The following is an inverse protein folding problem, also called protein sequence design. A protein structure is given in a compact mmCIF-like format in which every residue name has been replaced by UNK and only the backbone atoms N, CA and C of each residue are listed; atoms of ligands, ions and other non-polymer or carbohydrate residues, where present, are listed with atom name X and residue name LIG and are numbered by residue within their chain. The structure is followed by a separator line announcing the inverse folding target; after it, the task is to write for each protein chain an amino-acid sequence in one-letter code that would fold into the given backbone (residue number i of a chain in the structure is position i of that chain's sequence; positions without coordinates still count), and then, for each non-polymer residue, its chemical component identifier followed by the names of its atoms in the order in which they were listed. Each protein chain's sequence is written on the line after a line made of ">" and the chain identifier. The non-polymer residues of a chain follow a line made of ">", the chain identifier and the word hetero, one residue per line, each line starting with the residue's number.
data_IF_950857177275
#
_entry.id   IF_950857177275
#
_cell.length_a   1.000
_cell.length_b   1.000
_cell.length_c   1.000
_cell.angle_alpha   90.00
_cell.angle_beta   90.00
_cell.angle_gamma   90.00
#
_symmetry.space_group_name_H-M   'P 1'
#
loop_
_entity.id
_entity.type
_entity.pdbx_description
1 polymer ?
#
# COMPACT_ATOMS: atom_id res chain seq x y z
N UNK A 1 -20.69 19.10 -2.37
CA UNK A 1 -19.83 18.96 -3.09
C UNK A 1 -19.01 18.64 -4.30
N UNK A 2 -18.05 19.06 -4.37
CA UNK A 2 -17.90 19.36 -5.98
C UNK A 2 -17.56 18.14 -6.84
N UNK A 3 -17.29 17.07 -7.64
CA UNK A 3 -16.96 16.16 -8.93
C UNK A 3 -15.99 16.94 -9.42
N UNK A 4 -14.94 16.12 -9.42
CA UNK A 4 -14.34 16.74 -10.70
C UNK A 4 -13.40 15.65 -11.20
N UNK A 5 -14.08 15.19 -12.61
CA UNK A 5 -13.41 14.04 -13.36
C UNK A 5 -12.47 14.31 -14.52
N UNK A 6 -11.10 13.83 -14.23
CA UNK A 6 -10.01 14.03 -15.27
C UNK A 6 -9.99 12.69 -16.68
N UNK A 7 -10.64 12.69 -17.28
CA UNK A 7 -10.71 12.03 -18.50
C UNK A 7 -9.91 11.81 -19.69
N UNK A 8 -9.31 11.39 -20.51
CA UNK A 8 -8.55 11.13 -21.60
C UNK A 8 -8.66 10.10 -22.49
N UNK A 9 -9.27 10.04 -23.61
CA UNK A 9 -10.22 9.37 -25.16
C UNK A 9 -10.42 8.27 -23.90
N UNK A 10 -11.76 8.63 -22.80
CA UNK A 10 -13.01 7.26 -22.19
C UNK A 10 -14.08 8.33 -22.14
N UNK A 11 -14.73 8.62 -23.64
CA UNK A 11 -15.82 9.72 -23.39
C UNK A 11 -16.69 8.82 -23.44
N UNK A 12 -16.86 7.47 -23.86
CA UNK A 12 -18.36 6.81 -23.47
C UNK A 12 -18.03 6.44 -22.39
N UNK A 13 -17.22 5.84 -21.09
CA UNK A 13 -17.04 5.97 -19.91
C UNK A 13 -17.16 6.89 -19.25
N UNK A 14 -17.22 8.32 -19.27
CA UNK A 14 -17.60 9.43 -19.08
C UNK A 14 -18.67 9.92 -18.90
N UNK A 15 -19.56 8.92 -20.09
CA UNK A 15 -20.86 9.52 -20.26
C UNK A 15 -21.90 8.61 -19.61
N UNK A 16 -21.68 7.34 -19.17
CA UNK A 16 -21.93 6.22 -18.24
C UNK A 16 -21.76 7.25 -16.84
N UNK A 17 -20.68 7.48 -16.43
CA UNK A 17 -20.28 7.56 -14.88
C UNK A 17 -21.22 8.85 -14.61
N UNK A 18 -21.39 9.44 -15.50
CA UNK A 18 -22.26 11.24 -15.04
C UNK A 18 -23.74 10.46 -14.91
N UNK A 19 -24.37 9.76 -15.70
CA UNK A 19 -25.30 8.96 -15.65
C UNK A 19 -25.74 8.19 -14.25
N UNK A 20 -24.64 7.35 -13.62
CA UNK A 20 -24.44 7.06 -12.37
C UNK A 20 -24.02 8.05 -11.59
N UNK A 21 -23.76 8.55 -11.64
CA UNK A 21 -23.81 10.18 -10.20
C UNK A 21 -24.99 11.02 -10.16
N UNK A 22 -25.66 10.82 -11.62
CA UNK A 22 -27.24 11.23 -11.08
C UNK A 22 -27.80 10.47 -10.56
N UNK A 23 -27.87 9.37 -11.34
CA UNK A 23 -29.22 8.26 -10.74
C UNK A 23 -28.90 7.57 -9.31
N UNK A 24 -27.71 7.28 -9.25
CA UNK A 24 -27.37 6.68 -7.50
C UNK A 24 -27.23 7.47 -6.73
N UNK A 25 -26.47 8.85 -7.07
CA UNK A 25 -26.20 9.70 -5.86
C UNK A 25 -26.61 11.36 -6.08
N UNK A 26 -27.81 11.00 -6.96
CA UNK A 26 -28.35 12.91 -7.35
C UNK A 26 -27.09 14.07 -7.84
N UNK A 27 -26.34 13.94 -8.01
CA UNK A 27 -25.53 14.72 -8.55
C UNK A 27 -25.50 15.51 -9.22
N UNK A 28 -25.97 16.71 -9.81
CA UNK A 28 -26.30 17.25 -10.61
C UNK A 28 -25.55 18.15 -11.57
N UNK A 29 -25.28 18.48 -12.56
CA UNK A 29 -24.52 18.65 -13.75
C UNK A 29 -23.61 19.84 -13.28
N UNK A 30 -24.35 20.58 -12.85
CA UNK A 30 -23.80 22.05 -12.15
C UNK A 30 -22.24 21.82 -10.55
N UNK A 31 -22.60 20.49 -10.10
CA UNK A 31 -21.61 20.42 -9.18
C UNK A 31 -20.44 19.58 -9.82
N UNK A 32 -20.49 18.89 -11.43
CA UNK A 32 -19.81 18.22 -12.00
C UNK A 32 -18.24 19.21 -12.41
N UNK A 33 -17.32 19.37 -12.77
CA UNK A 33 -16.01 19.87 -13.54
C UNK A 33 -15.71 18.46 -14.18
N UNK A 34 -15.61 18.58 -15.32
CA UNK A 34 -15.12 17.77 -16.36
C UNK A 34 -13.70 18.22 -16.98
N UNK A 35 -12.91 17.95 -16.78
CA UNK A 35 -11.70 18.05 -17.30
C UNK A 35 -11.17 16.75 -18.41
N UNK A 36 -11.29 17.36 -20.04
CA UNK A 36 -10.78 17.13 -20.99
C UNK A 36 -9.03 17.32 -21.23
N UNK A 37 -8.03 16.16 -20.48
CA UNK A 37 -7.03 16.19 -20.98
C UNK A 37 -6.43 16.25 -22.29
N UNK A 38 -6.75 16.55 -23.41
CA UNK A 38 -6.76 16.28 -24.98
C UNK A 38 -7.00 14.88 -25.28
N UNK A 39 -8.14 14.79 -25.32
CA UNK A 39 -8.94 13.72 -26.10
C UNK A 39 -9.07 13.92 -27.01
N UNK A 40 -8.80 12.79 -28.67
CA UNK A 40 -9.09 12.73 -29.64
C UNK A 40 -10.25 12.19 -30.15
N UNK A 41 -11.30 11.60 -29.00
CA UNK A 41 -12.28 10.65 -29.12
C UNK A 41 -13.71 11.39 -28.88
N UNK A 42 -13.80 12.40 -29.31
CA UNK A 42 -15.27 13.50 -29.51
C UNK A 42 -15.31 14.21 -28.61
N UNK A 43 -14.69 13.88 -27.18
CA UNK A 43 -15.46 14.33 -25.68
C UNK A 43 -15.32 16.03 -25.80
N UNK A 44 -14.14 16.45 -26.47
CA UNK A 44 -14.18 17.90 -26.63
C UNK A 44 -15.44 18.94 -27.22
N UNK A 45 -15.62 18.59 -28.56
CA UNK A 45 -16.61 18.60 -29.48
C UNK A 45 -17.85 18.78 -28.44
N UNK A 46 -18.59 17.19 -27.87
CA UNK A 46 -19.44 17.43 -26.84
C UNK A 46 -19.17 18.07 -25.44
N UNK A 47 -18.21 18.57 -24.94
CA UNK A 47 -18.30 20.07 -23.99
C UNK A 47 -19.34 21.03 -24.82
N UNK A 48 -17.88 21.81 -25.77
CA UNK A 48 -18.34 22.81 -25.98
C UNK A 48 -20.00 23.05 -26.49
N UNK A 49 -20.72 21.94 -26.73
CA UNK A 49 -22.08 21.98 -27.32
C UNK A 49 -22.98 22.15 -25.74
N UNK A 50 -22.51 22.23 -24.66
CA UNK A 50 -23.32 21.34 -23.45
C UNK A 50 -22.99 22.99 -22.43
N UNK A 51 -24.05 23.42 -22.87
CA UNK A 51 -24.15 24.67 -22.10
C UNK A 51 -25.04 24.74 -20.80
N UNK A 52 -23.47 25.05 -20.12
CA UNK A 52 -24.05 24.95 -18.44
C UNK A 52 -23.27 24.03 -17.69
N UNK A 53 -22.45 23.10 -18.01
CA UNK A 53 -21.81 22.22 -17.29
C UNK A 53 -20.22 23.23 -17.39
N UNK A 54 -19.66 22.58 -16.65
CA UNK A 54 -18.37 23.50 -16.22
C UNK A 54 -17.35 22.55 -16.51
N UNK A 55 -16.54 23.20 -17.48
CA UNK A 55 -15.27 22.13 -18.09
C UNK A 55 -14.10 22.74 -18.10
N UNK A 56 -13.30 22.37 -18.54
CA UNK A 56 -11.44 22.88 -18.98
C UNK A 56 -11.25 21.71 -20.29
N UNK A 57 -10.43 21.94 -20.95
CA UNK A 57 -10.06 21.48 -21.92
C UNK A 57 -8.26 22.06 -22.27
N UNK A 58 -7.67 21.00 -22.07
CA UNK A 58 -5.95 20.95 -21.96
C UNK A 58 -5.84 21.04 -23.63
N UNK A 59 -5.61 21.85 -24.22
CA UNK A 59 -5.47 21.62 -25.76
C UNK A 59 -3.82 21.28 -26.73
N UNK A 60 -2.75 20.91 -25.47
CA UNK A 60 -2.07 19.74 -26.13
C UNK A 60 -1.71 18.70 -25.27
N UNK A 61 -2.65 18.22 -24.55
CA UNK A 61 -3.04 16.90 -23.83
C UNK A 61 -1.21 16.76 -23.06
N UNK A 62 -1.25 16.36 -21.96
CA UNK A 62 -0.03 16.02 -21.31
C UNK A 62 0.44 16.94 -20.10
N UNK A 63 -0.62 17.95 -19.77
CA UNK A 63 -0.53 18.73 -18.34
C UNK A 63 -0.42 17.54 -17.39
N UNK A 64 0.00 17.87 -15.79
CA UNK A 64 0.45 16.37 -15.18
C UNK A 64 -1.09 16.49 -14.38
N UNK A 65 -1.40 15.53 -13.28
CA UNK A 65 -2.78 15.24 -13.30
C UNK A 65 -2.85 16.19 -12.25
N UNK A 66 -1.19 16.81 -11.35
CA UNK A 66 -1.66 17.87 -10.46
C UNK A 66 -2.04 19.18 -10.88
N UNK A 67 -1.59 19.53 -11.72
CA UNK A 67 -1.67 20.84 -12.83
C UNK A 67 -3.07 20.97 -13.34
N UNK A 68 -3.35 20.08 -13.53
CA UNK A 68 -4.95 19.87 -14.21
C UNK A 68 -5.71 20.16 -13.16
N UNK A 69 -5.57 19.40 -11.72
CA UNK A 69 -6.56 19.52 -10.80
C UNK A 69 -6.36 20.64 -9.69
N UNK A 70 -5.00 21.17 -9.62
CA UNK A 70 -5.14 22.15 -8.82
C UNK A 70 -5.60 23.76 -9.41
N UNK A 71 -5.81 23.68 -10.79
CA UNK A 71 -6.02 24.52 -12.02
C UNK A 71 -7.51 24.38 -11.97
N UNK A 72 -8.46 23.30 -12.37
CA UNK A 72 -9.42 22.85 -11.97
C UNK A 72 -10.49 23.73 -10.50
N UNK A 73 -9.53 23.35 -9.71
CA UNK A 73 -9.75 23.89 -8.17
C UNK A 73 -9.70 25.82 -8.31
N UNK A 74 -8.50 26.15 -8.95
CA UNK A 74 -8.36 27.63 -8.58
C UNK A 74 -9.68 28.39 -9.54
N UNK A 75 -10.03 27.96 -11.21
CA UNK A 75 -10.59 28.67 -12.05
C UNK A 75 -12.09 28.34 -11.40
N UNK A 76 -12.67 27.41 -10.96
CA UNK A 76 -14.11 27.25 -10.35
C UNK A 76 -13.92 27.72 -9.17
N UNK A 77 -13.02 27.84 -8.52
CA UNK A 77 -13.14 28.86 -7.01
C UNK A 77 -13.52 27.94 -6.06
N UNK A 78 -13.15 26.60 -5.83
CA UNK A 78 -13.93 24.98 -5.00
C UNK A 78 -13.50 25.63 -3.66
N UNK A 79 -14.07 25.63 -2.99
CA UNK A 79 -14.09 25.92 -1.19
C UNK A 79 -14.89 24.66 -0.54
N UNK A 80 -14.81 23.57 -1.14
CA UNK A 80 -16.31 22.40 -0.74
C UNK A 80 -15.00 21.35 -0.99
N UNK A 81 -15.94 19.91 -0.07
CA UNK A 81 -15.01 18.84 -0.62
C UNK A 81 -15.47 18.85 -1.84
N UNK A 82 -14.20 17.73 -2.38
CA UNK A 82 -13.65 17.23 -3.57
C UNK A 82 -13.70 16.07 -3.79
N UNK A 83 -14.72 15.42 -4.50
CA UNK A 83 -14.39 13.82 -5.25
C UNK A 83 -13.96 13.94 -6.58
N UNK A 84 -12.66 13.88 -6.57
CA UNK A 84 -11.65 13.37 -7.73
C UNK A 84 -12.19 11.63 -7.91
N UNK A 85 -12.24 12.04 -9.05
CA UNK A 85 -12.82 10.56 -9.95
C UNK A 85 -12.01 10.42 -11.42
N UNK A 86 -11.86 8.96 -12.15
CA UNK A 86 -11.85 8.92 -12.91
C UNK A 86 -12.83 7.64 -13.66
N UNK A 87 -13.36 8.25 -15.50
CA UNK A 87 -14.17 7.34 -15.67
C UNK A 87 -13.88 5.74 -15.71
N UNK A 88 -12.99 5.44 -15.42
CA UNK A 88 -12.92 3.69 -14.90
C UNK A 88 -13.36 3.43 -13.85
N UNK A 89 -13.49 4.46 -13.00
CA UNK A 89 -13.97 3.73 -11.86
C UNK A 89 -15.67 4.12 -11.11
N UNK A 90 -16.42 3.11 -11.72
CA UNK A 90 -17.85 3.63 -11.70
C UNK A 90 -18.85 3.50 -10.82
N UNK A 91 -19.36 4.54 -9.73
CA UNK A 91 -19.71 4.59 -8.44
C UNK A 91 -21.29 3.40 -8.37
N UNK A 92 -21.14 2.45 -7.52
CA UNK A 92 -22.35 1.59 -6.95
C UNK A 92 -23.27 2.46 -6.18
N UNK A 93 -24.54 1.91 -6.00
CA UNK A 93 -25.69 2.36 -5.29
C UNK A 93 -25.33 3.17 -3.36
N UNK A 94 -25.69 3.53 -2.89
CA UNK A 94 -24.94 4.40 -1.84
C UNK A 94 -23.76 4.97 -1.57
N UNK A 95 -22.64 4.51 -2.16
CA UNK A 95 -21.35 4.53 -2.30
C UNK A 95 -21.05 5.94 -1.84
N UNK A 96 -21.69 7.54 -2.15
CA UNK A 96 -21.31 8.43 -2.53
C UNK A 96 -21.96 8.76 -0.74
N UNK A 97 -22.82 8.42 -0.24
CA UNK A 97 -23.83 8.66 0.95
C UNK A 97 -22.80 7.96 2.16
N UNK A 98 -22.33 6.94 1.78
CA UNK A 98 -21.16 5.84 2.35
C UNK A 98 -20.18 6.86 3.53
N UNK A 99 -19.47 7.18 1.84
CA UNK A 99 -18.03 7.54 1.96
C UNK A 99 -18.20 9.59 2.79
N UNK A 100 -19.13 10.02 2.33
CA UNK A 100 -19.50 11.53 3.13
C UNK A 100 -19.55 10.98 4.61
N UNK A 101 -20.76 9.86 4.99
CA UNK A 101 -20.42 9.42 6.23
C UNK A 101 -19.82 9.49 7.34
N UNK A 102 -19.12 8.55 6.35
CA UNK A 102 -17.78 7.87 7.13
C UNK A 102 -16.30 9.05 7.25
N UNK A 103 -16.54 10.37 6.21
CA UNK A 103 -15.50 11.37 6.05
C UNK A 103 -16.00 12.28 7.24
N UNK A 104 -17.34 12.42 7.99
CA UNK A 104 -17.54 13.23 8.26
C UNK A 104 -17.79 12.54 9.91
N UNK A 105 -17.78 11.40 10.03
CA UNK A 105 -17.63 10.56 11.38
C UNK A 105 -16.44 11.19 12.52
N UNK A 106 -15.42 11.44 11.93
CA UNK A 106 -14.38 11.96 12.65
C UNK A 106 -14.01 13.39 12.66
N UNK A 107 -13.27 14.53 12.63
CA UNK A 107 -12.72 15.49 12.64
C UNK A 107 -11.39 15.81 11.88
N UNK A 108 -10.91 14.29 12.29
CA UNK A 108 -9.21 13.99 12.26
C UNK A 108 -9.60 13.08 10.44
N UNK A 109 -10.65 12.62 10.03
CA UNK A 109 -10.41 12.14 8.64
C UNK A 109 -10.48 12.94 7.86
N UNK A 110 -9.16 13.15 6.93
CA UNK A 110 -9.62 14.16 5.90
C UNK A 110 -9.61 13.18 4.58
N UNK A 111 -9.84 12.31 4.06
CA UNK A 111 -9.78 11.87 3.15
C UNK A 111 -10.71 10.36 3.16
N UNK A 112 -11.37 10.02 2.62
CA UNK A 112 -11.39 8.53 2.02
C UNK A 112 -11.81 8.12 0.80
N UNK A 113 -11.73 6.94 0.60
CA UNK A 113 -11.61 5.84 -0.88
C UNK A 113 -12.86 5.25 -0.55
N UNK A 114 -13.60 4.51 -2.01
CA UNK A 114 -14.70 3.06 -1.84
C UNK A 114 -13.26 2.48 -1.58
N UNK A 115 -14.09 0.75 -1.50
CA UNK A 115 -13.19 -0.32 -1.59
C UNK A 115 -13.66 -0.51 -3.20
N UNK A 116 -12.94 -1.08 -4.14
CA UNK A 116 -12.77 -1.66 -5.76
C UNK A 116 -13.53 -2.80 -6.21
N UNK A 117 -14.48 -3.01 -6.61
CA UNK A 117 -14.60 -4.11 -7.73
C UNK A 117 -14.04 -4.30 -9.08
N UNK A 118 -13.50 -5.01 -9.17
CA UNK A 118 -13.16 -5.43 -10.49
C UNK A 118 -13.60 -6.13 -11.21
N UNK A 119 -12.93 -6.01 -12.33
CA UNK A 119 -14.08 -6.74 -13.67
C UNK A 119 -13.76 -8.03 -13.95
N UNK A 120 -14.63 -8.78 -14.07
CA UNK A 120 -14.20 -10.08 -14.25
C UNK A 120 -14.25 -10.50 -12.72
N UNK A 121 -14.14 -10.13 -11.41
CA UNK A 121 -13.80 -10.63 -9.91
C UNK A 121 -14.80 -11.66 -9.50
N UNK A 122 -14.84 -12.47 -8.86
CA UNK A 122 -15.56 -13.55 -8.30
C UNK A 122 -16.86 -12.60 -7.43
N UNK A 123 -16.63 -11.52 -7.10
CA UNK A 123 -17.63 -10.62 -6.63
C UNK A 123 -18.79 -10.33 -7.48
N UNK A 124 -18.16 -10.11 -8.56
CA UNK A 124 -19.34 -9.55 -9.74
C UNK A 124 -18.54 -9.60 -10.83
N UNK A 125 -18.72 -10.09 -11.29
CA UNK A 125 -18.96 -10.28 -12.86
C UNK A 125 -18.49 -8.98 -14.27
N UNK A 126 -19.57 -8.12 -13.89
CA UNK A 126 -19.41 -6.50 -14.48
C UNK A 126 -20.49 -5.73 -13.93
N UNK A 127 -20.65 -4.74 -14.11
CA UNK A 127 -20.88 -3.62 -13.58
C UNK A 127 -22.52 -4.01 -13.03
N UNK A 128 -23.70 -4.36 -14.31
CA UNK A 128 -24.90 -4.09 -14.30
C UNK A 128 -25.12 -5.13 -12.45
N UNK A 129 -23.98 -6.51 -12.24
CA UNK A 129 -24.02 -7.29 -11.57
C UNK A 129 -24.12 -6.43 -10.50
N UNK A 130 -22.96 -6.25 -10.10
CA UNK A 130 -22.59 -5.07 -9.01
C UNK A 130 -23.69 -3.97 -8.35
N UNK A 131 -24.00 -3.96 -9.13
CA UNK A 131 -25.23 -2.99 -8.80
C UNK A 131 -25.99 -4.04 -8.62
N UNK A 132 -26.85 -4.70 -9.02
CA UNK A 132 -27.63 -5.75 -8.85
C UNK A 132 -27.09 -6.26 -7.13
N UNK A 133 -25.90 -6.95 -7.47
CA UNK A 133 -25.50 -7.33 -5.49
C UNK A 133 -25.71 -6.81 -4.46
N UNK A 134 -25.30 -5.10 -5.27
CA UNK A 134 -25.38 -4.20 -4.08
C UNK A 134 -26.82 -4.16 -3.62
N UNK A 135 -27.64 -3.91 -4.50
CA UNK A 135 -29.05 -3.69 -4.47
C UNK A 135 -30.40 -4.83 -3.15
N UNK A 136 -29.50 -5.79 -3.72
CA UNK A 136 -29.72 -7.30 -3.29
C UNK A 136 -29.64 -7.87 -1.80
N UNK A 137 -28.16 -6.84 -1.44
CA UNK A 137 -27.59 -7.13 -0.22
C UNK A 137 -27.10 -8.12 -0.09
N UNK A 138 -26.01 -8.89 -1.78
CA UNK A 138 -25.09 -9.80 -1.71
C UNK A 138 -23.84 -9.55 -1.31
N UNK A 139 -23.37 -7.74 -1.80
CA UNK A 139 -22.38 -7.58 -1.29
C UNK A 139 -22.59 -6.97 -0.11
N UNK A 140 -21.84 -7.45 1.15
CA UNK A 140 -21.85 -6.89 2.56
C UNK A 140 -20.87 -5.90 2.60
N UNK A 141 -21.53 -4.95 3.53
CA UNK A 141 -20.53 -3.59 3.99
C UNK A 141 -19.64 -4.59 4.40
N UNK A 142 -17.88 -3.86 5.14
CA UNK A 142 -16.85 -4.02 5.43
C UNK A 142 -17.10 -3.51 6.13
N UNK A 143 -15.57 -3.47 7.42
CA UNK A 143 -15.16 -2.76 8.15
C UNK A 143 -13.90 -1.75 7.75
N UNK A 144 -14.85 -0.36 8.06
CA UNK A 144 -13.71 0.73 7.21
C UNK A 144 -12.12 0.32 7.73
N UNK A 145 -10.84 1.09 6.73
CA UNK A 145 -9.88 0.36 7.33
C UNK A 145 -9.01 1.38 6.78
N UNK A 146 -8.27 1.87 7.85
CA UNK A 146 -7.28 3.16 7.95
C UNK A 146 -6.34 2.56 6.83
N UNK A 147 -5.79 3.89 5.97
CA UNK A 147 -4.71 3.72 5.07
C UNK A 147 -3.73 4.55 5.22
N UNK A 148 -2.53 4.33 4.30
CA UNK A 148 -1.55 5.55 4.46
C UNK A 148 -1.88 6.19 2.78
N UNK A 149 -2.28 5.30 2.43
CA UNK A 149 -1.94 5.99 0.59
C UNK A 149 -3.92 5.74 0.04
N UNK A 150 -3.76 6.73 -0.63
CA UNK A 150 -5.32 6.62 -1.02
C UNK A 150 -5.39 6.42 -2.69
N UNK A 151 -6.06 5.48 -3.41
CA UNK A 151 -5.93 5.60 -5.01
C UNK A 151 -6.12 7.35 -5.35
N UNK A 152 -5.63 7.40 -6.88
CA UNK A 152 -5.87 8.45 -7.30
C UNK A 152 -6.61 8.55 -8.44
N UNK A 153 -7.66 7.55 -8.49
CA UNK A 153 -8.45 7.37 -9.49
C UNK A 153 -10.44 7.71 -8.83
N UNK A 154 -10.42 7.45 -7.50
CA UNK A 154 -11.59 7.92 -6.87
C UNK A 154 -11.16 8.34 -5.13
N UNK A 155 -11.42 9.44 -4.80
CA UNK A 155 -10.95 9.63 -3.80
C UNK A 155 -12.10 11.34 -3.02
N UNK A 156 -12.38 10.96 -1.90
CA UNK A 156 -13.34 12.10 -1.36
C UNK A 156 -12.10 12.64 -0.64
N UNK A 157 -11.98 14.26 -0.32
CA UNK A 157 -11.17 14.81 0.00
C UNK A 157 -12.12 16.10 0.69
N UNK A 158 -11.85 16.08 2.11
CA UNK A 158 -12.38 16.92 2.73
C UNK A 158 -11.86 18.44 2.71
N UNK A 159 -12.58 19.46 2.79
CA UNK A 159 -12.56 20.50 2.28
C UNK A 159 -11.32 21.26 3.69
N UNK A 160 -11.40 21.14 5.00
CA UNK A 160 -10.70 20.90 6.22
C UNK A 160 -8.69 20.64 5.54
N UNK A 161 -9.42 19.29 4.86
CA UNK A 161 -7.90 18.87 4.63
C UNK A 161 -7.37 19.29 3.34
N UNK A 162 -7.95 20.35 2.46
CA UNK A 162 -7.22 21.02 1.56
C UNK A 162 -6.82 21.87 1.56
N UNK A 163 -7.87 22.63 2.63
CA UNK A 163 -7.68 24.11 3.15
C UNK A 163 -5.68 24.13 3.50
N UNK A 164 -5.59 23.15 4.76
CA UNK A 164 -4.39 22.94 5.12
C UNK A 164 -3.07 22.18 4.96
N UNK A 165 -3.70 21.24 3.75
CA UNK A 165 -2.46 20.85 3.05
C UNK A 165 -2.30 21.47 1.63
N UNK A 166 -2.60 21.98 1.06
CA UNK A 166 -2.58 23.19 -0.35
C UNK A 166 -3.00 22.37 -1.12
N UNK A 167 -1.83 23.25 -2.38
CA UNK A 167 -2.08 22.18 -3.34
C UNK A 167 -1.07 21.14 -3.79
N UNK A 168 -1.58 20.28 -4.77
CA UNK A 168 -0.89 19.57 -5.06
C UNK A 168 0.28 19.17 -5.81
N UNK A 169 1.27 18.74 -5.58
CA UNK A 169 3.02 18.81 -5.95
C UNK A 169 3.05 18.72 -7.94
N UNK A 170 2.81 20.13 -8.22
CA UNK A 170 3.18 20.59 -9.69
C UNK A 170 4.17 19.77 -10.28
N UNK A 171 5.39 19.59 -9.53
CA UNK A 171 6.57 18.87 -10.39
C UNK A 171 6.59 17.44 -10.18
N UNK A 172 5.40 16.95 -9.84
CA UNK A 172 5.00 14.94 -10.08
C UNK A 172 3.99 14.90 -11.00
N UNK A 173 4.31 14.19 -12.28
CA UNK A 173 3.96 13.38 -13.06
C UNK A 173 2.99 12.52 -12.65
N UNK A 174 3.18 11.62 -12.37
CA UNK A 174 2.12 10.31 -12.12
C UNK A 174 1.30 10.64 -11.08
N UNK A 175 -0.10 10.36 -11.38
CA UNK A 175 -0.88 10.84 -10.35
C UNK A 175 -1.07 9.82 -8.99
N UNK A 176 -0.27 8.51 -9.25
CA UNK A 176 0.04 7.86 -7.83
C UNK A 176 0.76 8.35 -7.28
N UNK A 177 2.13 9.24 -7.41
CA UNK A 177 2.77 9.96 -7.09
C UNK A 177 2.71 11.21 -6.09
N UNK A 178 1.70 11.52 -7.03
CA UNK A 178 0.77 13.27 -6.56
C UNK A 178 0.26 12.72 -5.41
N UNK A 179 -0.56 11.35 -5.16
CA UNK A 179 -1.56 11.14 -4.11
C UNK A 179 -0.58 10.45 -3.27
N UNK A 180 0.59 10.05 -3.28
CA UNK A 180 1.28 9.45 -2.02
C UNK A 180 2.23 10.86 -1.40
N UNK A 181 2.04 11.91 -1.93
CA UNK A 181 3.10 13.98 -1.86
C UNK A 181 1.54 13.55 -1.26
N UNK A 182 0.37 14.00 -1.52
CA UNK A 182 -0.51 14.41 -1.09
C UNK A 182 -0.85 13.84 0.35
N UNK A 183 -0.87 12.58 0.75
CA UNK A 183 -1.24 11.30 1.74
C UNK A 183 -0.48 12.14 2.90
N UNK A 184 0.87 11.73 2.48
CA UNK A 184 1.58 12.36 3.33
C UNK A 184 1.80 13.46 4.11
N UNK A 185 1.73 14.09 2.91
CA UNK A 185 1.45 16.05 3.98
C UNK A 185 -0.10 16.19 4.75
N UNK A 186 -1.11 15.16 4.48
CA UNK A 186 -2.07 15.48 5.28
C UNK A 186 -1.66 13.97 6.83
N UNK A 187 -0.96 13.15 6.40
CA UNK A 187 -1.15 12.52 7.40
C UNK A 187 0.15 13.12 8.46
N UNK A 188 0.91 13.80 7.96
CA UNK A 188 2.12 15.10 8.98
C UNK A 188 0.94 15.81 9.39
N UNK A 189 -0.08 16.44 9.10
CA UNK A 189 -0.99 17.40 9.39
C UNK A 189 -1.85 16.98 10.73
N UNK A 190 -1.94 15.35 10.65
CA UNK A 190 -2.63 14.73 11.59
C UNK A 190 -4.04 14.66 11.12
N UNK A 191 -4.25 14.27 9.72
CA UNK A 191 -5.48 13.76 8.94
C UNK A 191 -5.33 12.30 8.98
N UNK A 192 -6.67 11.25 9.43
CA UNK A 192 -7.01 9.72 8.83
C UNK A 192 -7.32 10.03 7.49
N UNK A 193 -6.71 8.70 6.56
CA UNK A 193 -7.21 8.36 5.41
C UNK A 193 -8.00 7.18 5.66
N UNK A 194 -9.04 6.61 4.98
CA UNK A 194 -9.66 5.58 5.37
C UNK A 194 -10.02 4.65 3.69
N UNK A 195 -10.03 3.77 3.83
CA UNK A 195 -10.96 2.72 3.09
C UNK A 195 -12.45 2.81 3.44
N UNK A 196 -13.59 3.25 2.88
CA UNK A 196 -14.74 3.13 3.63
C UNK A 196 -15.15 1.46 3.08
N UNK A 197 -15.34 0.88 3.85
CA UNK A 197 -15.95 -0.72 4.06
C UNK A 197 -17.64 -0.88 3.60
N UNK A 198 -18.22 0.37 3.75
CA UNK A 198 -19.59 0.10 2.82
C UNK A 198 -19.57 0.80 1.47
N UNK A 199 -18.73 1.80 1.17
CA UNK A 199 -19.04 2.29 -0.60
C UNK A 199 -17.82 1.14 -0.92
N UNK A 200 -18.91 1.01 -2.36
CA UNK A 200 -18.29 -0.16 -3.56
C UNK A 200 -18.42 1.32 -4.94
N UNK A 201 -17.12 0.90 -5.45
CA UNK A 201 -16.94 1.57 -7.05
C UNK A 201 -16.51 0.46 -7.83
N UNK A 202 -17.00 0.13 -8.90
CA UNK A 202 -16.27 -1.20 -9.92
C UNK A 202 -15.50 0.01 -10.65
N UNK A 203 -14.21 -1.13 -10.99
CA UNK A 203 -13.54 -1.01 -12.15
C UNK A 203 -13.76 -1.45 -13.26
N UNK A 204 -14.40 -0.96 -13.98
CA UNK A 204 -14.85 -1.67 -15.16
C UNK A 204 -13.88 -1.19 -16.50
N UNK A 205 -12.87 -0.72 -16.25
CA UNK A 205 -11.23 -0.33 -17.35
C UNK A 205 -10.14 -0.53 -16.57
N UNK A 206 -9.05 -0.71 -17.31
CA UNK A 206 -7.79 -0.29 -16.72
C UNK A 206 -7.95 1.37 -17.33
N UNK A 207 -6.80 1.94 -15.81
CA UNK A 207 -6.86 3.12 -16.57
C UNK A 207 -5.70 3.63 -17.53
N UNK A 208 -5.82 4.13 -18.83
CA UNK A 208 -5.80 4.43 -19.84
C UNK A 208 -3.95 5.29 -19.23
N UNK A 209 -2.88 4.89 -19.49
CA UNK A 209 -1.87 5.93 -19.24
C UNK A 209 -1.58 6.48 -20.10
N UNK A 210 -1.56 7.42 -20.03
CA UNK A 210 -1.66 9.23 -20.29
C UNK A 210 0.03 9.14 -21.13
N UNK A 211 0.07 10.21 -21.09
CA UNK A 211 2.03 10.64 -21.91
C UNK A 211 3.11 10.23 -20.85
N UNK A 212 2.58 9.65 -20.05
CA UNK A 212 3.29 8.81 -18.78
C UNK A 212 4.34 7.95 -19.35
N UNK A 213 5.69 8.36 -19.13
CA UNK A 213 6.50 7.11 -19.32
C UNK A 213 7.89 7.18 -18.17
N UNK A 214 8.70 6.15 -18.48
CA UNK A 214 9.81 5.60 -17.48
C UNK A 214 10.73 6.69 -17.05
N UNK A 215 10.84 8.12 -17.83
CA UNK A 215 11.46 9.29 -17.49
C UNK A 215 11.09 9.93 -16.23
N UNK A 216 9.11 9.99 -16.04
CA UNK A 216 8.54 10.72 -15.13
C UNK A 216 8.51 10.25 -13.75
N UNK A 217 8.62 8.67 -14.72
CA UNK A 217 8.61 7.75 -12.82
C UNK A 217 10.15 8.03 -11.99
N UNK A 218 11.32 8.10 -13.23
CA UNK A 218 12.00 8.14 -12.46
C UNK A 218 12.55 9.39 -12.25
N UNK A 219 11.98 10.82 -12.55
CA UNK A 219 12.09 12.19 -12.64
C UNK A 219 11.44 12.37 -10.86
N UNK A 220 9.84 11.61 -10.65
CA UNK A 220 8.97 11.68 -9.53
C UNK A 220 9.97 10.98 -8.67
N UNK A 221 10.63 9.74 -8.63
CA UNK A 221 11.26 8.94 -8.07
C UNK A 221 12.22 9.74 -7.01
N UNK A 222 13.43 10.65 -7.90
CA UNK A 222 13.97 11.05 -7.30
C UNK A 222 13.64 12.52 -6.50
N UNK A 223 12.54 13.01 -7.11
CA UNK A 223 11.87 14.53 -6.07
C UNK A 223 10.97 14.50 -4.79
N UNK A 224 10.89 12.34 -4.81
CA UNK A 224 9.75 12.32 -3.88
C UNK A 224 11.24 11.77 -2.61
N UNK A 225 12.46 11.41 -3.36
CA UNK A 225 13.79 11.22 -2.28
C UNK A 225 14.18 12.67 -1.83
N UNK A 226 14.49 13.27 -2.80
CA UNK A 226 14.77 14.54 -1.95
C UNK A 226 14.10 15.22 -1.01
N UNK A 227 12.55 15.43 -1.51
CA UNK A 227 11.50 16.09 -0.64
C UNK A 227 11.57 14.93 0.73
N UNK A 228 11.03 13.75 0.92
CA UNK A 228 10.56 13.03 1.99
C UNK A 228 12.20 12.18 2.18
N UNK A 229 13.12 12.06 2.04
CA UNK A 229 14.24 11.09 1.81
C UNK A 229 13.75 9.43 1.91
N UNK A 230 13.14 9.21 1.30
CA UNK A 230 12.46 7.98 0.74
C UNK A 230 12.59 7.55 -0.46
N UNK A 231 12.81 6.34 -0.16
CA UNK A 231 13.23 5.55 -1.53
C UNK A 231 12.01 5.20 -2.02
N UNK A 232 11.08 4.99 -1.29
CA UNK A 232 9.72 4.56 -1.83
C UNK A 232 8.72 4.47 -0.89
N UNK A 233 7.46 4.78 -1.07
CA UNK A 233 6.69 4.60 -0.09
C UNK A 233 5.63 3.20 -0.01
N UNK A 234 6.50 2.89 1.02
CA UNK A 234 5.53 1.14 1.07
C UNK A 234 4.11 1.56 2.10
N UNK A 235 3.43 0.95 1.26
CA UNK A 235 1.66 0.88 1.63
C UNK A 235 0.86 -0.27 1.60
N UNK A 236 1.43 -1.17 1.19
CA UNK A 236 1.11 -2.50 0.73
C UNK A 236 1.50 -3.57 2.43
N UNK A 237 0.71 -4.09 3.09
CA UNK A 237 1.15 -4.93 4.11
C UNK A 237 1.74 -6.17 4.11
N UNK A 238 2.63 -6.73 4.84
CA UNK A 238 2.98 -7.94 4.42
C UNK A 238 1.98 -9.07 5.02
N UNK A 239 1.00 -9.29 4.17
CA UNK A 239 -0.17 -10.06 5.15
C UNK A 239 -0.16 -11.15 5.20
N UNK A 240 1.02 -12.08 4.78
CA UNK A 240 1.37 -13.54 4.75
C UNK A 240 2.23 -13.54 6.19
N UNK A 241 3.26 -12.56 6.64
CA UNK A 241 3.88 -12.55 7.54
C UNK A 241 2.65 -12.30 8.39
N UNK A 242 1.71 -11.22 8.71
CA UNK A 242 0.83 -11.29 9.98
C UNK A 242 0.04 -11.80 9.86
N UNK A 243 -0.65 -12.70 9.10
CA UNK A 243 -1.31 -14.26 9.16
C UNK A 243 -0.83 -15.57 10.55
N UNK A 244 0.11 -14.97 10.69
CA UNK A 244 0.41 -15.17 12.04
C UNK A 244 0.28 -14.74 13.62
N UNK A 245 -0.63 -13.59 13.42
CA UNK A 245 -1.07 -13.28 14.64
C UNK A 245 -2.75 -13.55 14.72
N UNK A 246 -2.66 -14.83 15.51
CA UNK A 246 -4.51 -15.44 15.37
C UNK A 246 -5.05 -15.51 16.00
N UNK A 247 -4.53 -14.49 17.09
CA UNK A 247 -5.48 -13.71 18.29
C UNK A 247 -7.32 -13.37 17.89
N UNK A 248 -7.91 -13.51 19.26
CA UNK A 248 -9.02 -12.90 19.07
C UNK A 248 -9.18 -11.44 18.62
N UNK A 249 -10.02 -10.88 17.63
CA UNK A 249 -10.10 -8.95 17.27
C UNK A 249 -9.45 -8.44 18.56
N UNK A 250 -10.67 -8.80 19.59
CA UNK A 250 -10.69 -8.01 20.94
C UNK A 250 -9.04 -8.32 21.89
N UNK A 251 -8.13 -8.72 21.36
CA UNK A 251 -7.29 -9.07 22.64
C UNK A 251 -6.28 -8.02 22.70
N UNK A 252 -5.76 -7.60 23.71
CA UNK A 252 -4.86 -6.20 24.12
C UNK A 252 -3.47 -6.51 23.88
N UNK A 253 -3.28 -6.69 22.65
CA UNK A 253 -1.79 -7.39 22.17
C UNK A 253 -0.77 -5.97 21.95
N UNK A 254 0.53 -6.24 22.23
CA UNK A 254 1.75 -5.70 22.06
C UNK A 254 2.52 -5.72 21.21
N UNK A 255 2.59 -5.17 20.36
CA UNK A 255 3.02 -5.56 18.81
C UNK A 255 4.36 -4.29 18.37
N UNK A 256 5.65 -5.12 18.48
CA UNK A 256 7.01 -4.07 18.38
C UNK A 256 6.88 -4.11 16.58
N UNK A 257 7.46 -3.50 15.75
CA UNK A 257 8.59 -4.01 14.83
C UNK A 257 9.15 -2.96 14.83
N UNK A 258 10.43 -3.74 13.73
CA UNK A 258 11.77 -2.99 13.79
C UNK A 258 12.19 -3.26 12.59
N UNK A 259 12.85 -1.87 11.68
CA UNK A 259 12.38 -1.48 11.12
C UNK A 259 11.00 -0.98 10.05
N UNK A 260 10.17 -0.06 10.67
CA UNK A 260 8.85 -0.37 10.83
C UNK A 260 8.19 0.83 9.46
N UNK A 261 9.21 1.03 9.18
CA UNK A 261 9.22 2.58 7.79
C UNK A 261 7.86 3.33 8.36
N UNK A 262 7.16 3.34 7.17
CA UNK A 262 5.95 3.98 7.23
C UNK A 262 4.97 3.51 8.24
N UNK A 263 5.13 2.28 8.62
CA UNK A 263 4.38 1.64 10.09
C UNK A 263 3.21 1.16 9.02
N UNK A 264 3.10 0.66 7.81
CA UNK A 264 1.97 -0.34 7.05
C UNK A 264 1.67 -1.50 7.84
N UNK A 265 2.88 -1.97 7.84
CA UNK A 265 2.33 -3.34 9.19
C UNK A 265 1.68 -3.27 10.28
N UNK A 266 2.24 -2.39 11.33
CA UNK A 266 1.87 -1.76 11.97
C UNK A 266 -0.03 -1.42 12.20
N UNK A 267 -0.35 -0.41 11.15
CA UNK A 267 -1.41 -0.19 10.38
C UNK A 267 -2.62 -1.14 10.33
N UNK A 268 -1.86 -2.26 9.50
CA UNK A 268 -2.66 -3.63 9.49
C UNK A 268 -3.00 -4.26 11.17
N UNK A 269 -2.11 -4.09 11.84
CA UNK A 269 -2.55 -4.47 13.17
C UNK A 269 -3.63 -3.90 14.06
N UNK A 270 -3.79 -2.51 13.87
CA UNK A 270 -4.42 -1.74 14.07
C UNK A 270 -5.83 -2.26 13.56
N UNK A 271 -5.67 -2.08 12.39
CA UNK A 271 -7.04 -2.36 11.66
C UNK A 271 -7.64 -3.74 11.91
N UNK A 272 -7.12 -4.23 12.33
CA UNK A 272 -7.62 -5.68 12.94
C UNK A 272 -7.43 -6.18 14.37
N UNK A 273 -6.85 -5.37 15.16
CA UNK A 273 -6.65 -5.78 16.50
C UNK A 273 -6.62 -4.32 17.18
N UNK A 274 -8.16 -3.56 17.45
CA UNK A 274 -8.23 -2.35 17.78
C UNK A 274 -7.69 -1.76 19.25
N UNK A 275 -7.32 -2.83 19.85
CA UNK A 275 -7.22 -3.11 21.39
C UNK A 275 -5.72 -3.21 21.94
N UNK A 276 -4.96 -3.16 20.20
CA UNK A 276 -2.83 -3.59 20.45
C UNK A 276 -2.82 -2.32 20.74
N UNK A 277 -1.61 -2.25 21.21
CA UNK A 277 -0.66 -1.12 21.68
C UNK A 277 0.91 -1.26 20.70
N UNK A 278 0.93 -0.73 19.76
CA UNK A 278 1.58 -0.79 18.98
C UNK A 278 3.11 -0.03 18.72
N UNK A 279 4.35 -0.57 18.69
CA UNK A 279 5.51 0.34 18.72
C UNK A 279 6.48 -0.22 17.51
N UNK A 280 7.19 0.76 16.98
CA UNK A 280 8.30 0.92 15.95
C UNK A 280 9.91 1.16 16.38
N UNK A 281 10.71 0.59 15.68
CA UNK A 281 11.96 1.44 15.51
C UNK A 281 12.08 1.63 14.03
N UNK A 282 12.51 2.74 13.57
CA UNK A 282 12.75 2.97 12.20
C UNK A 282 14.10 3.98 12.57
N UNK A 283 15.00 3.65 11.33
CA UNK A 283 16.04 4.31 10.91
C UNK A 283 16.11 5.53 10.28
N UNK A 284 15.16 5.41 9.23
CA UNK A 284 14.53 6.95 8.31
C UNK A 284 14.07 7.44 9.48
N UNK A 285 14.21 8.77 9.65
CA UNK A 285 13.38 9.88 10.62
C UNK A 285 11.98 10.79 10.15
N UNK A 286 12.28 10.24 8.48
CA UNK A 286 10.75 10.80 7.49
C UNK A 286 10.05 9.58 7.59
N UNK A 287 10.36 8.51 7.62
CA UNK A 287 9.31 7.65 7.49
C UNK A 287 8.69 6.83 8.58
N UNK A 288 9.40 7.31 10.11
CA UNK A 288 9.51 7.55 11.49
C UNK A 288 8.50 8.23 11.62
N UNK A 289 8.30 9.50 11.01
CA UNK A 289 7.56 10.69 11.26
C UNK A 289 6.34 10.09 10.46
N UNK A 290 5.32 9.49 9.57
CA UNK A 290 4.61 8.96 9.45
C UNK A 290 4.15 7.81 10.12
N UNK A 291 4.88 6.90 10.28
CA UNK A 291 4.55 6.10 11.32
C UNK A 291 4.42 6.31 12.92
N UNK A 292 4.59 7.62 13.45
CA UNK A 292 4.52 8.30 14.39
C UNK A 292 2.88 8.40 14.60
N UNK A 293 2.30 8.71 13.63
CA UNK A 293 1.08 8.66 13.65
C UNK A 293 0.12 7.83 13.90
N UNK A 294 0.29 6.52 13.47
CA UNK A 294 0.42 5.00 14.02
C UNK A 294 0.48 4.65 15.60
N UNK A 295 1.82 3.95 15.90
CA UNK A 295 2.32 3.69 16.80
C UNK A 295 3.55 4.66 17.66
N UNK A 296 3.93 4.38 19.02
CA UNK A 296 4.52 4.62 19.41
C UNK A 296 6.56 4.30 18.87
N UNK A 297 6.76 5.30 18.11
CA UNK A 297 7.92 4.87 17.35
C UNK A 297 9.33 5.41 17.38
N UNK A 298 10.32 5.00 18.11
CA UNK A 298 11.69 5.38 18.16
C UNK A 298 12.59 5.43 16.76
N UNK A 299 12.98 6.69 16.19
CA UNK A 299 13.86 6.86 15.86
C UNK A 299 14.87 6.62 15.82
N UNK A 300 15.70 5.57 15.50
CA UNK A 300 17.52 5.32 15.65
C UNK A 300 17.68 3.71 15.03
N UNK A 301 18.85 3.08 15.16
CA UNK A 301 19.89 2.05 14.61
C UNK A 301 19.67 1.17 15.62
N UNK A 302 18.73 0.05 15.38
CA UNK A 302 18.60 -1.39 16.39
C UNK A 302 19.68 -1.70 16.61
N UNK A 303 21.06 -2.07 15.82
CA UNK A 303 22.19 -2.24 15.92
C UNK A 303 22.98 -1.81 17.23
N UNK A 304 22.46 -0.34 17.42
CA UNK A 304 23.05 0.07 18.77
C UNK A 304 23.12 0.04 19.73
N UNK A 305 21.88 -1.09 19.81
CA UNK A 305 21.10 -1.78 21.07
C UNK A 305 20.96 -0.74 22.63
N UNK A 306 20.64 0.71 22.18
CA UNK A 306 19.62 1.06 22.85
C UNK A 306 18.09 1.45 23.26
N UNK A 307 17.18 0.60 23.06
CA UNK A 307 16.44 0.87 23.31
C UNK A 307 15.81 0.66 24.49
N UNK A 308 14.97 1.57 25.35
CA UNK A 308 14.45 1.67 26.50
C UNK A 308 12.84 1.69 26.15
N UNK A 309 12.40 0.58 26.40
CA UNK A 309 10.44 0.63 26.68
C UNK A 309 10.03 0.35 27.86
N UNK A 310 10.84 0.92 28.67
CA UNK A 310 10.05 1.52 30.16
C UNK A 310 9.80 -0.12 31.25
N UNK A 311 10.57 -1.08 30.07
CA UNK A 311 10.12 -2.32 31.13
C UNK A 311 8.68 -3.15 30.17
N UNK A 312 8.21 -2.68 29.16
CA UNK A 312 6.61 -3.12 28.12
C UNK A 312 7.76 -4.20 27.38
N UNK A 313 7.10 -5.20 27.40
CA UNK A 313 7.70 -6.64 26.72
C UNK A 313 6.17 -6.87 25.71
N UNK A 314 6.63 -7.69 24.77
CA UNK A 314 5.62 -7.92 23.28
C UNK A 314 5.44 -8.69 23.28
N UNK A 315 3.95 -9.47 22.95
CA UNK A 315 3.47 -10.27 22.15
C UNK A 315 3.65 -11.05 20.87
N UNK A 316 4.24 -9.81 20.22
CA UNK A 316 4.83 -10.11 18.77
C UNK A 316 6.15 -9.59 19.26
N UNK A 317 7.17 -9.36 18.05
CA UNK A 317 8.47 -8.51 17.35
C UNK A 317 8.44 -9.12 16.13
N UNK A 318 8.28 -8.09 15.06
CA UNK A 318 8.03 -8.44 13.60
C UNK A 318 9.37 -7.79 12.93
N UNK A 319 10.30 -8.40 11.91
CA UNK A 319 11.36 -8.10 11.25
C UNK A 319 10.83 -8.23 9.59
N UNK A 320 10.37 -7.24 8.90
CA UNK A 320 9.53 -7.47 7.41
C UNK A 320 10.65 -7.25 7.08
N UNK A 321 11.68 -7.63 5.94
CA UNK A 321 12.88 -7.88 5.33
C UNK A 321 13.69 -6.83 5.98
N UNK A 322 14.49 -7.00 6.94
CA UNK A 322 15.52 -6.37 7.92
C UNK A 322 16.43 -6.73 8.26
N UNK A 323 16.76 -8.09 8.29
CA UNK A 323 17.56 -9.48 8.84
C UNK A 323 18.84 -9.40 8.05
N UNK A 324 18.36 -8.93 6.71
CA UNK A 324 19.51 -9.41 5.72
C UNK A 324 20.28 -7.88 5.95
N UNK A 325 19.75 -6.77 5.53
CA UNK A 325 20.31 -5.40 6.05
C UNK A 325 20.94 -5.42 7.40
N UNK A 326 20.87 -6.27 8.52
CA UNK A 326 21.71 -6.07 9.73
C UNK A 326 23.00 -6.90 9.39
N UNK A 327 24.28 -5.95 10.11
CA UNK A 327 25.72 -6.35 10.49
C UNK A 327 25.72 -7.57 11.16
N UNK A 328 24.69 -7.79 11.86
CA UNK A 328 24.33 -8.38 13.04
C UNK A 328 23.63 -9.02 13.48
N UNK A 329 22.34 -10.01 12.45
CA UNK A 329 21.34 -10.21 12.41
C UNK A 329 21.21 -11.03 13.86
N UNK A 330 22.26 -12.27 14.26
CA UNK A 330 22.43 -13.01 15.07
C UNK A 330 22.07 -11.74 16.60
N UNK A 331 22.69 -10.87 16.41
CA UNK A 331 22.99 -10.59 18.17
C UNK A 331 21.69 -9.29 18.09
N UNK A 332 21.60 -9.01 16.92
CA UNK A 332 20.20 -7.93 17.02
C UNK A 332 18.91 -9.09 17.22
N UNK A 333 18.90 -10.32 16.78
CA UNK A 333 17.93 -11.19 17.18
C UNK A 333 17.65 -11.25 19.09
N UNK A 334 19.40 -11.94 19.53
CA UNK A 334 19.03 -11.94 20.93
C UNK A 334 19.08 -11.01 21.64
N UNK A 335 19.12 -9.44 21.48
CA UNK A 335 18.94 -8.26 22.31
C UNK A 335 17.29 -8.10 22.05
N UNK A 336 17.08 -8.57 21.14
CA UNK A 336 15.34 -8.30 21.00
C UNK A 336 14.54 -9.40 21.75
N UNK A 337 15.11 -10.34 21.72
CA UNK A 337 14.70 -11.53 22.75
C UNK A 337 14.19 -11.06 24.36
N UNK A 338 15.30 -9.91 24.69
CA UNK A 338 14.80 -9.48 26.18
C UNK A 338 13.57 -8.51 25.98
N UNK A 339 12.95 -7.96 25.21
CA UNK A 339 11.61 -7.95 25.39
C UNK A 339 10.75 -8.93 24.56
N UNK A 340 10.83 -9.59 24.38
CA UNK A 340 9.92 -10.59 23.89
C UNK A 340 9.18 -11.48 25.03
N UNK A 341 7.84 -10.81 25.36
CA UNK A 341 6.80 -11.97 26.46
C UNK A 341 7.24 -13.47 26.35
N UNK A 342 6.90 -13.95 27.50
CA UNK A 342 7.14 -15.33 27.56
C UNK A 342 5.96 -15.89 27.10
N UNK A 343 6.00 -16.98 26.36
CA UNK A 343 5.09 -17.25 25.27
C UNK A 343 5.20 -16.54 23.77
N UNK A 344 5.99 -14.97 23.40
CA UNK A 344 5.77 -14.47 22.51
C UNK A 344 6.43 -14.99 21.14
N UNK A 345 6.09 -14.38 20.16
CA UNK A 345 6.88 -14.61 18.82
C UNK A 345 7.71 -13.64 18.09
N UNK A 346 8.62 -14.02 17.86
CA UNK A 346 9.16 -12.88 16.41
C UNK A 346 8.88 -13.85 15.62
N UNK A 347 8.59 -12.78 14.35
CA UNK A 347 8.17 -12.65 13.17
C UNK A 347 8.79 -12.03 11.98
N UNK A 348 9.45 -12.87 11.35
CA UNK A 348 10.21 -12.65 10.18
C UNK A 348 10.05 -12.97 8.74
N UNK A 349 10.19 -12.11 8.08
CA UNK A 349 10.57 -12.20 6.48
C UNK A 349 11.93 -12.00 5.91
N UNK A 350 12.11 -13.48 5.14
CA UNK A 350 13.53 -13.06 4.99
C UNK A 350 13.61 -13.82 3.19
N UNK A 351 14.63 -12.79 2.55
CA UNK A 351 14.60 -13.32 1.19
C UNK A 351 15.65 -14.51 0.99
N UNK A 352 15.43 -15.64 -0.15
CA UNK A 352 15.86 -16.88 -0.40
C UNK A 352 16.86 -16.45 -2.20
N UNK A 353 18.46 -16.35 -1.42
CA UNK A 353 19.25 -15.99 -2.23
C UNK A 353 19.23 -17.65 -3.40
N UNK A 354 18.71 -18.65 -2.97
CA UNK A 354 18.46 -19.91 -3.77
C UNK A 354 17.41 -19.93 -4.31
N UNK A 355 16.56 -18.83 -4.77
CA UNK A 355 15.69 -18.69 -5.61
C UNK A 355 16.18 -19.05 -6.88
N UNK A 356 15.23 -19.75 -7.53
CA UNK A 356 15.20 -20.11 -9.57
C UNK A 356 16.07 -19.08 -10.25
N UNK A 357 15.73 -18.05 -10.20
CA UNK A 357 16.55 -16.46 -10.94
C UNK A 357 17.63 -16.32 -10.76
N UNK A 358 17.78 -16.01 -9.29
CA UNK A 358 19.61 -16.14 -8.74
C UNK A 358 20.31 -17.23 -9.15
N UNK A 359 19.91 -18.63 -9.31
CA UNK A 359 20.96 -19.58 -8.95
C UNK A 359 21.03 -19.83 -11.15
N UNK A 360 20.23 -19.25 -11.43
CA UNK A 360 19.94 -19.33 -13.14
C UNK A 360 21.49 -18.23 -13.85
N UNK A 361 21.23 -17.31 -13.03
CA UNK A 361 21.83 -16.09 -13.22
C UNK A 361 23.04 -16.14 -12.65
N UNK A 362 23.87 -17.12 -11.86
CA UNK A 362 24.82 -17.40 -11.06
C UNK A 362 25.47 -18.48 -12.22
N UNK A 363 25.07 -19.10 -12.70
CA UNK A 363 25.31 -20.36 -13.34
C UNK A 363 25.68 -19.82 -15.13
N UNK A 364 24.87 -18.52 -15.32
CA UNK A 364 25.43 -17.61 -16.48
C UNK A 364 26.59 -16.88 -16.58
N UNK A 365 26.79 -16.64 -14.99
CA UNK A 365 27.96 -15.83 -14.64
C UNK A 365 27.50 -14.50 -14.37
N UNK A 366 26.30 -14.39 -13.79
CA UNK A 366 26.07 -13.18 -13.72
C UNK A 366 25.64 -12.69 -12.09
N UNK A 367 26.28 -11.86 -11.22
CA UNK A 367 25.30 -11.43 -9.93
C UNK A 367 24.87 -10.15 -10.14
N UNK A 368 24.57 -9.61 -10.14
CA UNK A 368 23.85 -7.92 -10.41
C UNK A 368 22.95 -7.53 -9.51
N UNK A 369 23.59 -6.86 -8.67
CA UNK A 369 22.65 -6.03 -7.96
C UNK A 369 21.84 -4.86 -8.64
N UNK A 370 20.45 -4.89 -7.34
CA UNK A 370 19.49 -4.44 -8.20
C UNK A 370 18.69 -3.07 -7.03
N UNK A 371 18.32 -2.13 -7.29
CA UNK A 371 17.17 -1.74 -6.75
C UNK A 371 16.35 -1.87 -5.24
N UNK A 372 16.23 -3.50 -6.10
CA UNK A 372 14.93 -4.07 -5.16
C UNK A 372 15.03 -5.59 -5.25
N UNK A 373 14.59 -6.25 -4.60
CA UNK A 373 14.28 -7.71 -4.66
C UNK A 373 15.32 -8.87 -4.30
N UNK A 374 15.54 -9.70 -4.28
CA UNK A 374 16.81 -10.40 -3.83
C UNK A 374 18.44 -10.38 -3.78
N UNK A 375 18.75 -9.27 -4.98
CA UNK A 375 19.73 -9.04 -5.06
C UNK A 375 20.01 -7.35 -4.81
N UNK A 376 18.93 -7.00 -3.56
CA UNK A 376 19.06 -5.69 -3.65
C UNK A 376 20.42 -4.94 -3.16
N UNK A 377 21.22 -4.14 -3.75
CA UNK A 377 22.58 -3.47 -3.21
C UNK A 377 22.50 -3.38 -1.90
N UNK A 378 21.62 -3.39 -1.44
CA UNK A 378 21.44 -3.10 0.59
C UNK A 378 21.71 -4.15 1.32
N UNK A 379 21.80 -5.47 0.56
CA UNK A 379 21.47 -6.92 1.17
C UNK A 379 23.27 -6.66 1.41
N UNK A 380 23.41 -7.34 2.84
CA UNK A 380 24.50 -7.66 3.37
C UNK A 380 24.51 -9.26 3.67
N UNK A 381 23.62 -9.60 3.68
CA UNK A 381 23.78 -10.99 3.95
C UNK A 381 22.54 -11.61 3.01
N UNK A 382 22.56 -12.60 2.95
CA UNK A 382 22.11 -13.66 1.44
C UNK A 382 21.94 -14.79 2.79
N UNK A 383 20.47 -15.41 3.03
CA UNK A 383 19.91 -16.41 3.49
C UNK A 383 19.51 -17.51 2.33
N UNK A 384 19.65 -18.71 2.32
CA UNK A 384 19.06 -19.98 2.56
C UNK A 384 18.35 -20.54 3.38
N UNK A 385 17.18 -21.41 3.14
CA UNK A 385 16.28 -21.79 4.26
C UNK A 385 17.20 -22.84 5.54
N UNK A 386 18.62 -23.55 4.91
CA UNK A 386 19.56 -23.71 6.06
C UNK A 386 20.09 -22.60 7.29
N UNK A 387 20.43 -22.07 6.70
CA UNK A 387 21.16 -20.90 7.07
C UNK A 387 20.21 -20.01 8.11
N UNK A 388 19.11 -19.81 7.64
CA UNK A 388 17.54 -19.24 8.39
C UNK A 388 17.59 -20.38 9.60
N UNK A 389 17.49 -21.40 9.81
CA UNK A 389 17.38 -22.46 10.73
C UNK A 389 18.49 -22.54 11.64
N UNK A 390 20.00 -22.44 11.27
CA UNK A 390 21.23 -22.15 11.52
C UNK A 390 21.19 -20.54 12.45
N UNK A 391 20.89 -19.80 12.15
CA UNK A 391 20.69 -18.37 12.75
C UNK A 391 19.89 -18.62 14.29
N UNK A 392 18.74 -19.13 13.49
CA UNK A 392 17.58 -19.52 14.69
C UNK A 392 17.99 -20.57 16.09
N UNK A 393 18.28 -21.15 15.40
CA UNK A 393 19.16 -22.11 16.27
C UNK A 393 20.70 -21.26 17.03
N UNK A 394 21.45 -20.86 16.72
CA UNK A 394 22.31 -20.11 17.25
C UNK A 394 22.02 -19.24 18.42
N UNK A 395 21.03 -18.53 17.87
CA UNK A 395 19.80 -17.34 19.17
C UNK A 395 19.20 -18.29 20.06
N UNK A 396 19.07 -19.12 19.74
CA UNK A 396 18.26 -19.69 20.81
C UNK A 396 16.41 -19.90 20.65
N UNK A 397 16.34 -19.80 19.33
CA UNK A 397 15.03 -19.73 18.58
C UNK A 397 15.20 -21.00 17.98
N UNK A 398 13.63 -21.24 18.07
CA UNK A 398 12.70 -22.62 17.23
C UNK A 398 11.86 -22.22 16.50
N UNK A 399 12.39 -22.27 15.26
CA UNK A 399 10.31 -22.08 14.37
C UNK A 399 9.97 -22.89 14.74
N UNK A 400 8.38 -22.03 14.74
CA UNK A 400 7.32 -22.72 15.02
C UNK A 400 6.15 -23.27 13.85
N UNK A 401 6.97 -22.21 12.64
CA UNK A 401 6.60 -22.26 11.13
C UNK A 401 7.16 -21.88 10.70
N UNK A 402 7.34 -22.26 9.38
CA UNK A 402 7.89 -21.36 7.82
C UNK A 402 7.17 -21.78 6.84
N UNK A 403 6.77 -20.86 6.08
CA UNK A 403 5.78 -20.52 5.07
C UNK A 403 6.68 -20.24 4.12
N UNK A 404 6.58 -20.18 2.21
CA UNK A 404 7.00 -19.59 1.61
C UNK A 404 6.31 -19.24 0.72
N UNK A 405 6.44 -17.85 0.39
CA UNK A 405 5.92 -17.35 -0.94
C UNK A 405 6.52 -17.51 -1.86
N UNK A 406 5.70 -18.01 -3.01
CA UNK A 406 6.55 -18.27 -4.55
C UNK A 406 5.78 -17.56 -5.45
N UNK A 407 5.78 -16.93 -6.07
CA UNK A 407 5.50 -16.61 -7.62
C UNK A 407 5.06 -17.41 -8.53
N UNK A 408 4.70 -17.12 -9.46
CA UNK A 408 4.29 -18.27 -10.92
C UNK A 408 5.47 -18.56 -11.44
N UNK A 409 5.53 -20.01 -11.29
CA UNK A 409 6.67 -20.82 -12.06
C UNK A 409 6.41 -21.22 -12.98
N UNK A 410 7.33 -20.91 -14.31
CA UNK A 410 6.85 -21.08 -15.49
C UNK A 410 7.51 -22.27 -15.45
N UNK A 411 7.52 -23.40 -16.92
CA UNK A 411 7.53 -24.28 -17.53
C UNK A 411 9.30 -24.50 -17.21
N UNK A 412 9.83 -23.28 -18.22
CA UNK A 412 11.14 -23.38 -18.05
C UNK A 412 12.00 -23.27 -16.63
N UNK A 413 11.27 -23.00 -15.95
CA UNK A 413 11.97 -22.78 -13.78
C UNK A 413 11.89 -24.61 -13.58
N UNK A 414 10.63 -24.88 -14.18
CA UNK A 414 10.47 -26.20 -13.66
C UNK A 414 11.55 -27.44 -14.48
N UNK A 415 11.81 -26.82 -15.75
CA UNK A 415 12.68 -28.11 -16.26
C UNK A 415 14.21 -27.63 -15.84
N UNK A 416 14.48 -26.51 -15.30
CA UNK A 416 15.83 -26.11 -14.82
C UNK A 416 16.01 -26.27 -13.90
N UNK A 417 15.11 -26.49 -12.86
CA UNK A 417 15.14 -26.93 -11.02
C UNK A 417 15.06 -28.13 -11.13
N UNK A 418 14.67 -29.17 -12.35
CA UNK A 418 14.96 -30.42 -12.20
C UNK A 418 16.26 -31.24 -12.50
N UNK A 419 16.92 -30.27 -13.24
CA UNK A 419 18.63 -30.90 -13.51
C UNK A 419 18.84 -30.00 -12.49
N UNK A 420 18.57 -28.98 -11.44
CA UNK A 420 19.43 -28.62 -10.57
C UNK A 420 19.44 -29.54 -9.16
N UNK A 421 18.05 -30.29 -9.11
CA UNK A 421 17.72 -31.65 -8.08
C UNK A 421 18.34 -32.63 -8.39
N UNK A 422 18.98 -32.84 -9.55
CA UNK A 422 20.15 -33.95 -9.89
C UNK A 422 21.29 -33.62 -9.55
N UNK A 423 21.61 -32.59 -9.71
CA UNK A 423 23.03 -31.82 -8.87
C UNK A 423 23.05 -31.68 -7.55
N UNK A 424 22.04 -31.58 -6.78
CA UNK A 424 21.74 -30.75 -5.37
C UNK A 424 21.75 -32.11 -4.44
N UNK A 425 22.25 -31.78 -3.56
CA UNK A 425 21.45 -32.85 -2.02
C UNK A 425 20.06 -31.98 -1.51
N UNK A 426 19.49 -30.87 -2.04
CA UNK A 426 17.87 -30.61 -1.74
C UNK A 426 17.41 -31.38 -2.12
N UNK A 427 16.07 -32.39 -1.05
CA UNK A 427 15.32 -32.77 -1.36
C UNK A 427 14.11 -32.69 -1.19
N UNK A 428 14.07 -31.31 -1.19
CA UNK A 428 12.88 -30.38 -1.99
C UNK A 428 12.71 -29.53 -2.76
N UNK A 429 12.39 -29.76 -3.97
CA UNK A 429 12.11 -28.36 -5.23
C UNK A 429 11.74 -27.18 -4.65
N UNK A 430 10.60 -27.03 -3.99
CA UNK A 430 9.92 -25.67 -3.55
C UNK A 430 10.92 -25.08 -3.02
N UNK A 431 12.39 -25.42 -2.40
CA UNK A 431 13.50 -24.64 -2.14
C UNK A 431 13.75 -23.56 -2.93
N UNK A 432 14.02 -23.74 -4.10
CA UNK A 432 14.33 -22.73 -5.10
C UNK A 432 12.99 -22.16 -5.64
N UNK A 433 11.84 -22.78 -5.43
CA UNK A 433 10.58 -21.20 -6.31
C UNK A 433 10.72 -20.38 -5.03
N UNK A 434 10.80 -20.54 -4.01
CA UNK A 434 10.80 -19.69 -2.73
C UNK A 434 11.34 -18.67 -2.73
N UNK A 435 10.20 -17.22 -3.24
CA UNK A 435 11.44 -15.97 -3.24
C UNK A 435 11.35 -15.29 -1.90
N UNK A 436 10.70 -16.17 -0.90
CA UNK A 436 10.82 -15.45 0.42
C UNK A 436 10.13 -16.14 1.41
N UNK A 437 11.45 -16.32 2.41
CA UNK A 437 10.41 -17.43 4.37
C UNK A 437 9.67 -16.22 4.73
N UNK A 438 8.47 -16.84 4.98
CA UNK A 438 7.98 -16.31 6.14
C UNK A 438 7.99 -16.96 7.54
N UNK A 439 8.40 -16.47 8.76
CA UNK A 439 8.84 -17.60 9.89
C UNK A 439 7.84 -17.12 11.23
N UNK A 440 7.98 -17.84 11.87
CA UNK A 440 7.23 -17.47 13.36
C UNK A 440 8.11 -18.56 14.51
N UNK A 441 9.13 -17.89 15.60
CA UNK A 441 9.66 -18.28 16.01
C UNK A 441 9.82 -17.54 17.53
N UNK A 442 9.87 -18.50 18.31
CA UNK A 442 9.75 -18.73 20.09
C UNK A 442 11.19 -19.10 20.56
N UNK A 443 11.29 -19.06 21.58
CA UNK A 443 12.41 -18.96 22.81
C UNK A 443 12.08 -20.98 22.85
N UNK A 444 13.27 -21.57 22.64
CA UNK A 444 13.16 -22.72 22.61
C UNK A 444 13.03 -22.92 24.44
N UNK A 445 12.42 -23.91 24.66
CA UNK A 445 12.00 -24.57 25.82
C UNK A 445 10.97 -23.61 26.90
N UNK A 446 9.73 -22.17 26.31
CA UNK A 446 9.22 -22.08 27.08
C UNK A 446 9.83 -21.01 28.52
N UNK A 447 10.98 -21.05 28.15
CA UNK A 447 11.63 -19.85 29.38
C UNK A 447 11.64 -18.99 28.77
N UNK A 448 11.81 -17.65 29.98
CA UNK A 448 12.32 -16.57 29.67
C UNK A 448 13.18 -15.94 28.86
N UNK A 449 13.55 -15.44 27.60
CA UNK A 449 14.81 -15.68 26.88
C UNK A 449 15.54 -14.75 28.26
N UNK A 450 16.46 -15.40 29.28
CA UNK A 450 17.00 -14.75 29.90
C UNK A 450 18.64 -14.14 29.31
#
# INVERSE_FOLDING_TARGET
>A
MKVIIVAYNQFELLQMEIEALRLLAGIEERDLIIVDNGSEDGLRQWLEERLGMNYLICDEGGESYSEIVNYAKAEFQIAEDILLLNPCYMILPDSIEEMQRLLYADREIGAVMPKLIHNGSETAGNYTEAVSYIQEGKIAPEVNLQQLKLTDGCVMLKRSMLEKVGIFEEKLFLAENVMWDYCVRGIELGYKLFECGSAFFYQIAEKQKGKENKQHALFDRRLLKEKWDMNYFNAIPNTGLLSYITESRETPLRVLEIGCDCGVNLLWVRNHYPNAALYGVEINASAAGVAKCIANVTVGNIEERQLDFGGVTFDYIIFGDVLEHLRDPEGTLNYCKEFLKKGGSILASIPNIMHVSVVRDLLNGNFTYADQGLLDRTHIHFFTYKEILRMLMRTGLEAVEIRMTINGVSQEDREFVSKLMELSEVSDESMFYAYQYLLQARCADGKMCD
#
